data_IF_786290891464
#
_entry.id   IF_786290891464
#
_cell.length_a   1.000
_cell.length_b   1.000
_cell.length_c   1.000
_cell.angle_alpha   90.00
_cell.angle_beta   90.00
_cell.angle_gamma   90.00
#
_symmetry.space_group_name_H-M   'P 1'
#
loop_
_entity.id
_entity.type
_entity.pdbx_description
1 polymer ?
#
# COMPACT_ATOMS: atom_id res chain seq x y z
N UNK A 1 -15.09 63.96 -8.82
CA UNK A 1 -13.94 63.70 -9.56
C UNK A 1 -12.93 63.16 -8.32
N UNK A 2 -13.09 61.85 -9.16
CA UNK A 2 -11.49 60.53 -8.56
C UNK A 2 -11.48 60.07 -10.12
N UNK A 3 -9.95 60.77 -10.68
CA UNK A 3 -9.95 59.52 -12.19
C UNK A 3 -8.49 58.98 -11.79
N UNK A 4 -8.10 57.74 -12.20
CA UNK A 4 -6.65 56.86 -12.52
C UNK A 4 -7.17 55.50 -12.34
N UNK A 5 -7.87 55.05 -13.55
CA UNK A 5 -6.72 54.51 -14.76
C UNK A 5 -5.17 53.56 -14.34
N UNK A 6 -4.88 52.82 -15.00
CA UNK A 6 -4.72 51.92 -15.98
C UNK A 6 -4.19 50.70 -15.17
N UNK A 7 -3.74 49.83 -16.50
CA UNK A 7 -4.42 48.29 -17.39
C UNK A 7 -3.64 46.95 -16.72
N UNK A 8 -3.96 46.46 -17.24
CA UNK A 8 -3.01 45.12 -18.31
C UNK A 8 -4.29 44.26 -18.87
N UNK A 9 -4.07 44.05 -20.53
CA UNK A 9 -4.99 42.79 -21.45
C UNK A 9 -3.69 42.88 -22.12
N UNK A 10 -3.36 41.85 -22.48
CA UNK A 10 -2.72 41.25 -23.24
C UNK A 10 -3.02 39.12 -24.27
N UNK A 11 -4.25 38.87 -24.29
CA UNK A 11 -3.34 37.59 -25.01
C UNK A 11 -3.16 37.85 -26.23
N UNK A 12 -2.78 37.03 -26.84
CA UNK A 12 -1.28 36.58 -27.60
C UNK A 12 -1.92 34.93 -28.29
N UNK A 13 -2.59 34.86 -29.31
CA UNK A 13 -2.55 33.78 -30.42
C UNK A 13 -2.10 32.53 -30.92
N UNK A 14 -2.30 31.82 -32.00
CA UNK A 14 -2.78 32.08 -33.06
C UNK A 14 -3.97 31.39 -34.05
N UNK A 15 -4.61 31.73 -34.42
CA UNK A 15 -4.66 31.70 -36.06
C UNK A 15 -4.66 30.22 -37.02
N UNK A 16 -5.70 29.63 -37.35
CA UNK A 16 -5.72 28.75 -38.10
C UNK A 16 -5.66 29.02 -39.65
N UNK A 17 -4.38 28.69 -40.30
CA UNK A 17 -4.46 28.51 -41.57
C UNK A 17 -4.43 26.84 -42.38
N UNK A 18 -5.59 26.96 -43.28
CA UNK A 18 -5.94 25.71 -44.06
C UNK A 18 -4.79 26.08 -45.53
N UNK A 19 -4.33 25.43 -46.42
CA UNK A 19 -4.17 25.39 -47.83
C UNK A 19 -3.96 24.08 -48.24
N UNK A 20 -4.21 23.32 -49.20
CA UNK A 20 -3.83 22.33 -49.97
C UNK A 20 -2.60 22.73 -50.63
N UNK A 21 -2.24 21.52 -51.27
CA UNK A 21 -1.02 21.87 -52.36
C UNK A 21 -0.42 20.29 -52.68
N UNK A 22 -1.22 20.58 -54.03
CA UNK A 22 -1.07 18.99 -54.67
C UNK A 22 0.13 19.58 -55.94
N UNK A 23 1.27 18.05 -56.05
CA UNK A 23 1.62 17.70 -56.90
C UNK A 23 2.85 16.74 -56.44
N UNK A 24 2.42 15.41 -57.22
CA UNK A 24 2.47 14.47 -58.48
C UNK A 24 3.80 14.19 -58.82
N UNK A 25 3.90 12.59 -58.52
CA UNK A 25 4.49 11.57 -59.56
C UNK A 25 5.06 10.60 -59.01
N UNK A 26 4.14 9.78 -60.00
CA UNK A 26 4.26 7.82 -60.20
C UNK A 26 5.57 7.94 -60.94
N UNK A 27 6.20 6.43 -59.71
CA UNK A 27 7.20 5.48 -60.53
C UNK A 27 7.34 4.19 -59.93
N UNK A 28 6.70 3.16 -60.18
CA UNK A 28 6.68 1.61 -60.26
C UNK A 28 8.14 1.20 -60.47
N UNK A 29 8.11 0.30 -59.34
CA UNK A 29 8.44 -1.20 -59.28
C UNK A 29 9.01 -1.48 -58.39
N UNK A 30 8.60 -2.61 -57.78
CA UNK A 30 8.85 -4.50 -56.87
C UNK A 30 10.29 -3.89 -56.53
N UNK A 31 9.90 -4.93 -55.31
CA UNK A 31 10.69 -6.09 -55.29
C UNK A 31 9.91 -6.86 -53.59
N UNK A 32 10.40 -8.21 -53.83
CA UNK A 32 9.84 -8.90 -52.83
C UNK A 32 10.38 -9.26 -51.61
N UNK A 33 9.53 -9.89 -50.67
CA UNK A 33 10.12 -10.13 -49.02
C UNK A 33 9.18 -10.21 -48.21
N UNK A 34 9.05 -11.89 -47.97
CA UNK A 34 7.75 -11.88 -47.08
C UNK A 34 8.20 -11.53 -45.24
N UNK A 35 6.71 -10.73 -45.00
CA UNK A 35 7.13 -10.39 -43.36
C UNK A 35 5.33 -11.17 -42.94
N UNK A 36 5.85 -12.22 -42.60
CA UNK A 36 4.44 -12.99 -41.70
C UNK A 36 4.45 -12.13 -40.45
N UNK A 37 3.71 -12.03 -39.96
CA UNK A 37 2.78 -11.13 -38.62
C UNK A 37 3.59 -11.70 -37.40
N UNK A 38 4.93 -11.13 -36.43
CA UNK A 38 5.21 -11.76 -35.78
C UNK A 38 3.82 -12.39 -34.57
N UNK A 39 4.18 -13.42 -33.89
CA UNK A 39 3.25 -13.34 -32.86
C UNK A 39 3.58 -12.79 -31.82
N UNK A 40 2.17 -12.22 -30.87
CA UNK A 40 2.22 -11.37 -29.76
C UNK A 40 3.04 -12.34 -28.94
N UNK A 41 3.95 -11.38 -27.77
CA UNK A 41 5.16 -12.03 -26.85
C UNK A 41 3.76 -12.65 -26.04
N UNK A 42 3.82 -13.72 -25.94
CA UNK A 42 3.31 -14.62 -24.91
C UNK A 42 3.05 -13.89 -23.42
N UNK A 43 2.00 -13.56 -22.90
CA UNK A 43 2.07 -13.31 -20.96
C UNK A 43 2.68 -14.59 -20.53
N UNK A 44 4.00 -13.65 -19.82
CA UNK A 44 4.74 -14.67 -19.47
C UNK A 44 3.68 -14.98 -17.95
N UNK A 45 2.96 -16.19 -17.78
CA UNK A 45 2.91 -16.87 -16.70
C UNK A 45 4.36 -16.91 -15.33
N UNK A 46 3.98 -15.77 -14.68
CA UNK A 46 4.78 -16.26 -13.79
C UNK A 46 4.31 -17.34 -13.11
N UNK A 47 5.18 -18.24 -13.25
CA UNK A 47 4.78 -19.31 -11.86
C UNK A 47 5.06 -19.13 -10.77
N UNK A 48 4.02 -18.57 -10.06
CA UNK A 48 4.12 -18.99 -8.42
C UNK A 48 4.95 -20.37 -8.18
N UNK A 49 5.96 -19.88 -7.54
CA UNK A 49 7.29 -20.96 -6.88
C UNK A 49 6.14 -21.26 -5.50
N UNK A 50 5.05 -22.05 -5.59
CA UNK A 50 4.88 -22.78 -4.12
C UNK A 50 6.17 -22.85 -3.39
N UNK A 51 6.61 -21.60 -2.94
CA UNK A 51 7.71 -22.00 -1.44
C UNK A 51 6.78 -22.15 -0.67
N UNK A 52 6.66 -23.01 0.39
CA UNK A 52 6.08 -23.23 1.65
C UNK A 52 4.28 -22.64 1.75
N UNK A 53 3.93 -22.63 1.75
CA UNK A 53 2.37 -22.01 1.81
C UNK A 53 2.22 -21.80 3.54
N UNK A 54 2.92 -21.00 4.27
CA UNK A 54 2.81 -21.19 5.33
C UNK A 54 1.32 -20.83 5.97
N UNK A 55 0.57 -20.87 7.71
CA UNK A 55 -0.16 -20.62 7.81
C UNK A 55 -0.72 -20.11 7.05
N UNK A 56 -2.21 -19.74 6.51
CA UNK A 56 -3.11 -18.51 6.26
C UNK A 56 -4.24 -18.64 7.41
N UNK A 57 -3.89 -17.22 7.71
CA UNK A 57 -5.39 -16.79 9.09
C UNK A 57 -6.19 -16.01 8.35
N UNK A 58 -7.41 -16.10 8.30
CA UNK A 58 -8.57 -15.06 8.04
C UNK A 58 -9.19 -14.69 9.16
N UNK A 59 -9.84 -13.28 9.49
CA UNK A 59 -10.35 -13.15 9.84
C UNK A 59 -10.78 -11.77 10.11
N UNK A 60 -11.28 -10.74 11.38
CA UNK A 60 -11.60 -9.38 11.66
C UNK A 60 -10.53 -8.69 12.36
N UNK A 61 -10.24 -7.23 11.75
CA UNK A 61 -9.53 -6.58 12.81
C UNK A 61 -10.29 -5.12 13.20
N UNK A 62 -9.86 -4.69 14.22
CA UNK A 62 -10.46 -3.29 14.42
C UNK A 62 -9.06 -2.87 15.13
N UNK A 63 -8.97 -1.59 13.88
CA UNK A 63 -8.01 -0.57 13.96
C UNK A 63 -8.29 0.74 14.32
N UNK A 64 -7.55 1.22 15.51
CA UNK A 64 -7.56 2.66 15.56
C UNK A 64 -6.52 3.06 14.63
N UNK A 65 -6.75 4.07 13.63
CA UNK A 65 -6.25 5.26 12.89
C UNK A 65 -5.67 6.49 13.60
N UNK A 66 -4.41 6.49 14.55
CA UNK A 66 -3.93 8.18 14.83
C UNK A 66 -4.00 9.08 13.79
N UNK A 67 -4.17 10.24 13.76
CA UNK A 67 -3.87 11.51 13.06
C UNK A 67 -2.35 11.07 12.78
N UNK A 68 -1.20 10.64 13.23
CA UNK A 68 0.09 10.80 13.47
C UNK A 68 -0.01 9.73 12.34
N UNK A 69 -0.94 9.00 11.72
CA UNK A 69 -0.43 7.79 10.44
C UNK A 69 -0.55 6.58 11.66
N UNK A 70 -0.21 6.72 12.71
CA UNK A 70 0.28 5.36 13.90
C UNK A 70 -0.94 4.38 13.90
N UNK A 71 -0.98 3.23 13.38
CA UNK A 71 -2.09 1.99 13.92
C UNK A 71 -1.86 1.29 14.87
N UNK A 72 -2.80 0.87 15.72
CA UNK A 72 -3.36 0.48 17.09
C UNK A 72 -4.18 -0.63 17.11
N UNK A 73 -4.16 -1.77 16.75
CA UNK A 73 -5.65 -2.30 17.21
C UNK A 73 -5.36 -4.10 17.50
N UNK A 74 -6.55 -4.66 16.60
CA UNK A 74 -6.11 -6.31 17.51
C UNK A 74 -6.70 -6.84 15.81
N UNK A 75 -6.57 -7.93 15.72
CA UNK A 75 -6.89 -9.00 14.29
C UNK A 75 -7.42 -10.51 14.80
N UNK A 76 -8.66 -10.56 15.17
CA UNK A 76 -9.35 -11.77 15.50
C UNK A 76 -9.23 -12.75 14.59
N UNK A 77 -8.52 -13.98 14.63
CA UNK A 77 -8.60 -15.56 13.95
C UNK A 77 -9.58 -15.91 13.62
N UNK A 78 -10.46 -16.54 12.62
CA UNK A 78 -11.76 -17.43 12.88
C UNK A 78 -10.94 -18.52 11.87
N UNK A 79 -12.19 -19.48 12.84
CA UNK A 79 -13.09 -19.53 13.67
C UNK A 79 -12.52 -19.66 15.02
N UNK A 80 -11.00 -20.27 15.25
CA UNK A 80 -10.38 -20.21 16.55
C UNK A 80 -10.95 -19.21 17.84
N UNK A 81 -10.92 -17.85 17.11
CA UNK A 81 -11.03 -16.77 18.01
C UNK A 81 -10.11 -16.28 18.69
N UNK A 82 -9.12 -16.48 17.98
CA UNK A 82 -7.63 -16.34 18.98
C UNK A 82 -7.04 -14.97 18.10
N UNK A 83 -7.01 -14.07 19.61
CA UNK A 83 -7.16 -12.62 19.39
C UNK A 83 -4.94 -12.13 19.56
N UNK A 84 -4.85 -11.90 18.20
CA UNK A 84 -3.78 -10.92 17.81
C UNK A 84 -3.48 -9.45 17.92
N UNK A 85 -3.04 -8.76 18.87
CA UNK A 85 -2.45 -7.18 18.70
C UNK A 85 -1.53 -6.89 17.46
N UNK A 86 -2.13 -5.37 17.25
CA UNK A 86 -1.54 -4.73 15.85
C UNK A 86 -1.36 -3.80 16.37
N UNK A 87 0.08 -3.57 16.13
CA UNK A 87 0.39 -1.98 16.44
C UNK A 87 1.52 -1.39 15.23
N UNK A 88 1.39 -0.16 14.21
CA UNK A 88 1.96 -0.26 13.73
C UNK A 88 2.61 1.49 13.58
N UNK A 89 4.13 1.77 13.09
CA UNK A 89 4.27 3.19 13.22
C UNK A 89 4.47 3.57 11.78
N UNK A 90 4.42 4.67 11.37
CA UNK A 90 4.68 5.47 10.16
C UNK A 90 5.80 5.72 9.77
N UNK A 91 6.54 5.06 8.77
CA UNK A 91 8.13 4.84 8.10
C UNK A 91 7.86 7.21 8.10
N UNK A 92 9.01 7.44 7.90
CA UNK A 92 9.06 8.68 7.29
C UNK A 92 9.62 8.30 6.36
N UNK A 93 8.95 9.01 5.10
CA UNK A 93 9.29 8.49 3.67
C UNK A 93 9.69 10.14 3.23
N UNK A 94 10.90 10.47 2.06
CA UNK A 94 10.11 11.24 1.30
C UNK A 94 9.27 11.09 0.27
N UNK A 95 8.14 11.98 0.40
CA UNK A 95 7.06 11.61 -0.93
C UNK A 95 7.72 11.51 -2.15
N UNK A 96 7.87 10.46 -2.84
CA UNK A 96 7.54 10.25 -4.32
C UNK A 96 5.99 11.07 -4.89
N UNK A 97 6.19 12.03 -5.50
CA UNK A 97 5.57 12.76 -6.53
C UNK A 97 4.20 11.85 -7.32
N UNK A 98 4.39 11.25 -7.17
CA UNK A 98 3.62 10.03 -8.12
C UNK A 98 3.01 9.13 -7.12
N UNK A 99 2.86 9.19 -6.08
CA UNK A 99 2.00 8.19 -4.92
C UNK A 99 0.77 9.41 -3.98
N UNK A 100 -0.57 9.21 -3.94
CA UNK A 100 -1.33 9.57 -3.88
C UNK A 100 -1.01 10.27 -2.13
N UNK A 101 -1.53 11.34 -1.45
CA UNK A 101 -1.62 12.11 -0.21
C UNK A 101 -1.66 10.98 0.76
N UNK A 102 -2.00 9.79 0.08
CA UNK A 102 -2.93 9.22 1.35
C UNK A 102 -2.13 7.86 1.48
N UNK A 103 -0.86 7.87 0.43
CA UNK A 103 -0.18 6.72 0.72
C UNK A 103 0.83 6.78 1.82
N UNK A 104 1.12 5.95 2.81
CA UNK A 104 2.09 5.52 3.87
C UNK A 104 3.10 3.96 3.76
N UNK A 105 4.08 4.50 4.44
CA UNK A 105 4.49 3.32 4.84
C UNK A 105 4.67 2.99 6.15
N UNK A 106 4.00 1.50 6.69
CA UNK A 106 4.14 1.51 8.03
C UNK A 106 4.65 -0.24 8.66
N UNK A 107 5.43 0.45 9.60
CA UNK A 107 6.45 -0.93 10.08
C UNK A 107 5.43 -1.41 11.07
N UNK A 108 4.51 -2.27 10.72
CA UNK A 108 3.60 -3.92 11.45
C UNK A 108 3.97 -4.17 12.07
N UNK A 109 3.94 -4.37 13.42
CA UNK A 109 4.40 -5.48 14.14
C UNK A 109 2.89 -6.13 14.73
N UNK A 110 2.64 -7.68 14.31
CA UNK A 110 1.74 -8.27 14.76
C UNK A 110 2.02 -9.00 16.34
N UNK A 111 1.44 -9.05 17.31
CA UNK A 111 1.66 -9.67 18.30
C UNK A 111 0.58 -10.85 18.97
N UNK A 112 1.33 -12.26 19.03
CA UNK A 112 0.69 -13.44 19.49
C UNK A 112 0.46 -13.09 21.02
N UNK A 113 -0.74 -12.56 21.53
CA UNK A 113 -0.10 -12.42 23.33
C UNK A 113 -0.71 -13.97 24.25
N UNK A 114 -0.12 -14.85 23.39
CA UNK A 114 -0.56 -16.07 23.87
C UNK A 114 0.85 -16.57 24.28
N UNK A 115 1.82 -16.36 22.72
CA UNK A 115 3.19 -17.42 22.55
C UNK A 115 4.22 -15.80 23.14
N UNK A 116 3.89 -14.99 23.28
CA UNK A 116 4.56 -13.86 23.65
C UNK A 116 5.36 -13.24 22.18
N UNK A 117 5.09 -13.97 20.86
CA UNK A 117 5.96 -13.51 19.96
C UNK A 117 5.70 -12.58 19.38
N UNK A 118 6.04 -11.71 18.23
CA UNK A 118 5.75 -10.69 17.83
C UNK A 118 6.57 -11.10 16.63
N UNK A 119 5.76 -10.42 14.98
CA UNK A 119 6.43 -11.00 13.83
C UNK A 119 6.20 -9.01 13.17
N UNK A 120 7.40 -8.77 12.30
CA UNK A 120 7.10 -7.18 12.24
C UNK A 120 7.45 -7.49 10.91
N UNK A 121 6.52 -6.60 9.64
CA UNK A 121 6.54 -6.81 8.53
C UNK A 121 6.33 -4.82 7.96
N UNK A 122 6.50 -4.69 6.79
CA UNK A 122 6.30 -3.27 6.17
C UNK A 122 5.70 -3.69 5.07
N UNK A 123 4.24 -2.40 5.18
CA UNK A 123 3.23 -2.75 4.78
C UNK A 123 2.97 -0.97 3.87
N UNK A 124 2.34 -0.96 3.05
CA UNK A 124 1.22 0.18 2.49
C UNK A 124 0.25 0.38 3.24
N UNK A 125 -0.29 1.53 3.40
CA UNK A 125 -1.39 1.64 4.25
C UNK A 125 -1.56 3.00 3.31
N UNK A 126 -3.41 3.06 2.62
CA UNK A 126 -3.82 3.73 1.49
C UNK A 126 -5.17 3.73 2.23
N UNK A 127 -5.83 5.23 1.60
CA UNK A 127 -7.30 5.65 2.11
C UNK A 127 -6.84 6.24 3.41
N UNK A 128 -7.17 7.57 3.51
CA UNK A 128 -7.37 8.75 4.53
C UNK A 128 -7.81 8.11 6.00
N UNK A 129 -9.25 8.53 5.93
CA UNK A 129 -9.51 7.38 7.23
C UNK A 129 -10.51 5.84 7.17
N UNK A 130 -10.17 5.75 5.58
CA UNK A 130 -10.80 4.40 5.53
C UNK A 130 -9.72 3.75 5.27
N UNK A 131 -8.85 2.87 5.94
CA UNK A 131 -7.74 2.04 5.60
C UNK A 131 -7.61 1.40 4.86
N UNK A 132 -6.36 1.05 4.19
CA UNK A 132 -6.33 -0.29 3.35
C UNK A 132 -5.11 -0.66 3.42
N UNK A 133 -4.84 -1.67 4.41
CA UNK A 133 -3.27 -2.39 4.03
C UNK A 133 -3.29 -3.46 3.45
N UNK A 134 -2.09 -3.09 2.67
CA UNK A 134 -1.77 -4.27 1.24
C UNK A 134 0.14 -4.46 1.87
N UNK A 135 0.79 -5.29 1.20
CA UNK A 135 1.82 -6.13 0.76
C UNK A 135 2.52 -4.86 -0.61
N UNK A 136 3.91 -4.39 -0.32
CA UNK A 136 4.21 -3.16 -1.47
C UNK A 136 4.00 -3.91 -2.43
N UNK A 137 3.30 -3.76 -3.51
CA UNK A 137 3.45 -4.32 -4.34
C UNK A 137 4.37 -3.77 -5.39
N UNK A 138 4.61 -2.63 -5.38
CA UNK A 138 6.12 -1.72 -6.09
C UNK A 138 7.09 -1.16 -4.86
N UNK A 139 8.17 -1.51 -5.04
CA UNK A 139 9.11 -0.79 -4.50
C UNK A 139 9.82 0.17 -5.24
N UNK A 140 10.01 1.48 -5.00
CA UNK A 140 10.88 2.25 -5.71
C UNK A 140 11.54 2.98 -5.21
N UNK A 141 13.11 3.06 -5.29
CA UNK A 141 14.45 3.79 -4.96
C UNK A 141 14.88 3.34 -3.55
N UNK A 142 14.66 4.12 -2.67
CA UNK A 142 14.83 4.24 -1.61
C UNK A 142 13.95 3.34 -0.58
N UNK A 143 12.49 3.18 -0.95
CA UNK A 143 11.51 1.84 -0.60
C UNK A 143 12.06 0.59 0.10
N UNK A 144 13.37 0.27 -1.37
CA UNK A 144 13.97 -1.13 -1.32
C UNK A 144 15.10 -1.10 -0.38
N UNK A 145 15.47 0.06 0.11
CA UNK A 145 16.26 0.13 1.33
C UNK A 145 16.35 -0.19 2.46
N UNK A 146 14.61 0.71 2.88
CA UNK A 146 14.09 0.61 4.13
C UNK A 146 13.22 -0.68 4.30
N UNK A 147 12.48 -2.07 3.23
CA UNK A 147 11.91 -2.79 3.68
C UNK A 147 13.16 -3.59 3.77
N UNK A 148 14.24 -3.87 2.80
CA UNK A 148 15.92 -4.50 2.93
C UNK A 148 16.10 -4.45 4.28
N UNK A 149 16.29 -3.41 5.15
CA UNK A 149 16.84 -3.06 6.43
C UNK A 149 15.51 -3.64 7.05
N UNK A 150 14.62 -3.90 7.17
CA UNK A 150 13.36 -4.30 8.11
C UNK A 150 13.33 -5.98 7.76
N UNK A 151 13.79 -6.39 6.53
CA UNK A 151 13.61 -8.28 6.38
C UNK A 151 14.90 -8.29 7.04
N UNK A 152 16.22 -7.57 6.97
CA UNK A 152 17.54 -8.38 7.15
C UNK A 152 17.14 -8.26 8.84
N UNK A 153 16.89 -7.22 9.61
CA UNK A 153 16.34 -6.99 11.00
C UNK A 153 15.53 -8.15 11.00
N UNK A 154 14.30 -8.51 10.94
CA UNK A 154 13.41 -9.47 11.19
C UNK A 154 13.31 -10.67 10.91
N UNK A 155 13.90 -11.10 9.72
CA UNK A 155 14.06 -12.20 8.68
C UNK A 155 13.29 -12.01 7.45
N UNK A 156 13.34 -12.86 6.47
CA UNK A 156 13.07 -13.05 4.92
C UNK A 156 11.91 -14.20 4.69
N UNK A 157 10.79 -13.80 5.62
CA UNK A 157 9.92 -14.74 5.80
C UNK A 157 8.65 -13.60 4.58
N UNK A 158 8.73 -14.55 3.70
CA UNK A 158 7.15 -14.06 2.77
C UNK A 158 6.54 -13.98 3.15
N UNK A 159 5.48 -12.89 4.32
CA UNK A 159 4.54 -12.64 4.83
C UNK A 159 3.54 -11.94 4.09
N UNK A 160 2.34 -12.47 3.20
CA UNK A 160 1.29 -11.68 2.70
C UNK A 160 0.40 -11.54 3.70
N UNK A 161 0.27 -9.72 3.69
CA UNK A 161 -1.01 -9.12 4.23
C UNK A 161 -2.08 -8.73 3.90
N UNK A 162 -3.56 -8.86 3.87
CA UNK A 162 -4.33 -7.76 3.37
C UNK A 162 -5.42 -7.40 4.46
N UNK A 163 -5.99 -5.91 4.27
CA UNK A 163 -6.82 -5.61 5.33
C UNK A 163 -7.61 -4.63 4.61
N UNK A 164 -8.90 -4.61 4.60
CA UNK A 164 -9.83 -3.41 3.69
C UNK A 164 -11.03 -3.11 4.83
N UNK A 165 -11.02 -1.70 5.58
CA UNK A 165 -12.09 -1.27 5.72
C UNK A 165 -13.22 -1.65 4.92
N UNK A 166 -14.77 -2.62 6.34
CA UNK A 166 -15.66 -2.47 5.66
C UNK A 166 -16.45 -1.44 6.88
N UNK A 167 -16.32 -0.80 7.92
CA UNK A 167 -16.79 -0.35 8.97
C UNK A 167 -15.85 0.74 9.59
N UNK A 168 -16.24 2.58 9.04
CA UNK A 168 -15.06 3.18 9.48
C UNK A 168 -15.92 4.06 11.09
N UNK A 169 -15.68 4.21 12.16
CA UNK A 169 -15.89 4.62 13.45
C UNK A 169 -15.48 5.92 13.72
N UNK A 170 -16.02 7.47 13.57
CA UNK A 170 -15.57 8.52 13.89
C UNK A 170 -15.85 9.02 15.17
N UNK A 171 -15.34 10.26 15.44
CA UNK A 171 -16.03 10.96 17.08
C UNK A 171 -16.28 10.14 17.91
N UNK A 172 -17.46 10.39 18.52
CA UNK A 172 -17.60 9.65 19.51
C UNK A 172 -18.09 8.55 19.37
N UNK A 173 -18.37 7.58 18.24
CA UNK A 173 -18.05 6.45 17.93
C UNK A 173 -17.46 5.60 18.31
N UNK A 174 -15.76 6.67 17.73
CA UNK A 174 -14.99 6.20 17.59
C UNK A 174 -14.09 6.03 18.97
N UNK A 175 -14.28 6.98 19.55
CA UNK A 175 -14.20 7.11 20.87
C UNK A 175 -14.61 6.40 22.44
N UNK A 176 -16.23 5.81 21.93
CA UNK A 176 -16.74 4.55 22.70
C UNK A 176 -16.16 3.70 22.51
N UNK A 177 -16.06 3.08 20.79
CA UNK A 177 -14.93 1.79 21.06
C UNK A 177 -13.70 1.93 21.54
N UNK A 178 -12.68 3.19 21.33
CA UNK A 178 -11.48 3.15 21.83
C UNK A 178 -11.50 2.91 23.57
N UNK A 179 -12.48 3.71 24.30
CA UNK A 179 -12.88 3.34 25.42
C UNK A 179 -13.39 2.12 25.95
N UNK A 180 -14.00 1.20 25.32
CA UNK A 180 -13.92 -0.32 25.52
C UNK A 180 -13.29 -1.39 25.31
N UNK A 181 -12.65 -1.02 24.11
CA UNK A 181 -11.35 -2.03 23.16
C UNK A 181 -9.95 -1.80 23.28
N UNK A 182 -9.82 -0.24 23.30
CA UNK A 182 -8.31 -0.15 23.45
C UNK A 182 -8.14 1.17 24.34
N UNK A 183 -8.61 1.30 25.17
CA UNK A 183 -8.06 2.26 26.64
C UNK A 183 -7.13 2.95 26.89
N UNK A 184 -5.64 2.61 25.89
CA UNK A 184 -4.87 3.55 26.29
C UNK A 184 -4.97 5.02 25.17
N UNK A 185 -5.69 4.53 23.69
CA UNK A 185 -5.88 5.58 22.80
C UNK A 185 -6.69 6.52 22.94
N UNK A 186 -7.71 6.73 24.26
CA UNK A 186 -8.62 7.72 24.08
C UNK A 186 -8.12 9.13 24.24
N UNK A 187 -9.13 10.05 23.87
CA UNK A 187 -8.87 11.43 23.39
C UNK A 187 -8.17 11.45 22.69
N UNK A 188 -6.88 11.04 21.75
CA UNK A 188 -6.02 10.52 20.62
C UNK A 188 -6.68 11.38 19.15
N UNK A 189 -7.87 11.37 19.66
CA UNK A 189 -8.24 12.29 17.78
C UNK A 189 -7.93 10.58 17.41
N UNK A 190 -8.48 9.39 17.24
CA UNK A 190 -8.38 8.19 16.57
C UNK A 190 -9.91 7.97 15.80
N UNK A 191 -9.57 7.29 14.74
CA UNK A 191 -10.70 6.84 13.93
C UNK A 191 -10.90 5.10 14.20
N UNK A 192 -11.81 4.69 14.13
CA UNK A 192 -11.35 3.29 14.12
C UNK A 192 -11.98 2.42 12.73
N UNK A 193 -11.17 2.02 11.90
CA UNK A 193 -11.83 0.86 10.90
C UNK A 193 -11.41 -0.65 11.36
N UNK A 194 -13.17 -1.28 11.14
CA UNK A 194 -13.35 -2.54 11.42
C UNK A 194 -13.50 -3.14 9.64
N UNK A 195 -12.69 -4.16 9.85
CA UNK A 195 -12.85 -4.85 8.36
C UNK A 195 -12.53 -6.05 8.76
N UNK A 196 -12.16 -6.88 7.11
CA UNK A 196 -11.43 -8.53 6.86
C UNK A 196 -10.17 -7.74 7.01
N UNK A 197 -9.28 -9.17 7.49
CA UNK A 197 -8.19 -9.16 7.05
C UNK A 197 -7.61 -10.38 7.00
N UNK A 198 -6.54 -10.58 5.83
CA UNK A 198 -6.10 -11.95 5.80
C UNK A 198 -4.27 -11.90 6.14
N UNK A 199 -3.71 -13.20 6.64
CA UNK A 199 -2.61 -12.80 6.43
C UNK A 199 -1.61 -14.15 5.90
N UNK A 200 -1.05 -14.54 5.37
CA UNK A 200 -0.15 -15.76 5.11
C UNK A 200 0.64 -15.53 5.46
N UNK A 201 1.72 -16.95 5.36
CA UNK A 201 3.06 -17.08 5.78
C UNK A 201 3.75 -16.69 6.95
N UNK A 202 2.96 -16.99 7.81
CA UNK A 202 3.29 -15.92 9.25
C UNK A 202 3.24 -17.33 10.10
N UNK A 203 4.68 -17.70 10.31
CA UNK A 203 4.72 -18.59 11.81
C UNK A 203 5.07 -18.67 12.95
N UNK A 204 3.90 -18.14 13.51
CA UNK A 204 4.25 -18.01 15.07
C UNK A 204 4.75 -18.98 15.86
N UNK A 205 5.02 -20.19 15.27
CA UNK A 205 5.43 -21.09 15.81
C UNK A 205 6.41 -21.72 15.94
N UNK A 206 7.12 -21.68 14.80
CA UNK A 206 9.07 -22.12 14.42
C UNK A 206 9.43 -21.00 15.41
N UNK A 207 10.54 -21.73 16.11
CA UNK A 207 11.83 -21.41 16.86
C UNK A 207 12.98 -20.81 15.70
N UNK A 208 12.89 -19.26 15.88
CA UNK A 208 13.89 -18.48 15.17
C UNK A 208 14.91 -18.80 16.27
N UNK A 209 15.87 -19.85 15.99
CA UNK A 209 16.87 -19.98 16.54
C UNK A 209 17.82 -19.10 16.47
N UNK A 210 18.81 -18.75 17.59
CA UNK A 210 19.59 -17.08 17.58
C UNK A 210 20.64 -17.78 16.67
N UNK A 211 20.87 -17.53 15.63
CA UNK A 211 22.26 -17.62 15.49
C UNK A 211 23.22 -17.54 15.90
N UNK A 212 23.90 -18.32 16.37
CA UNK A 212 25.11 -18.48 16.80
C UNK A 212 26.26 -18.17 15.98
N UNK A 213 26.65 -16.47 16.08
CA UNK A 213 27.89 -16.40 15.58
C UNK A 213 28.87 -17.28 16.19
N UNK A 214 29.63 -17.85 14.97
CA UNK A 214 30.81 -18.60 14.95
C UNK A 214 31.62 -17.82 14.82
#
# INVERSE_FOLDING_TARGET
MMAAESPDEVVAQPVFEHTEGAMGLVIDSQANGNHQPAPAPAEAEQAVEEGDAGETMEGVASIALLPSGAISGHFIRLPDSICYGLHGTPISCERECSRGEDYRLIKLTIIDFKSKREKVLVVECRGHDAARLQNIDHLHGWEDDIVGLVEKEHGNQKVLLSFECETLKADKDAEDHIIKYMPNLRGLDAVVNIGKMCITGINLNEDDEPRRDN
#
